data_IF_670742836284
#
_entry.id   IF_670742836284
#
_cell.length_a   1.000
_cell.length_b   1.000
_cell.length_c   1.000
_cell.angle_alpha   90.00
_cell.angle_beta   90.00
_cell.angle_gamma   90.00
#
_symmetry.space_group_name_H-M   'P 1'
#
loop_
_entity.id
_entity.type
_entity.pdbx_description
1 polymer ?
#
# COMPACT_ATOMS: atom_id res chain seq x y z
N UNK A 1 -6.90 20.94 6.73
CA UNK A 1 -6.67 21.64 6.24
C UNK A 1 -6.78 20.61 4.56
N UNK A 2 -7.87 21.55 3.65
CA UNK A 2 -8.45 20.37 2.33
C UNK A 2 -7.50 20.53 1.11
N UNK A 3 -7.98 18.97 0.79
CA UNK A 3 -7.15 18.96 -0.40
C UNK A 3 -8.34 18.82 -1.67
N UNK A 4 -8.30 19.72 -2.30
CA UNK A 4 -9.43 20.83 -2.86
C UNK A 4 -8.47 20.56 -4.28
N UNK A 5 -9.66 20.15 -5.63
CA UNK A 5 -8.75 19.69 -6.66
C UNK A 5 -8.88 21.08 -7.35
N UNK A 6 -7.20 21.05 -7.95
CA UNK A 6 -7.24 22.28 -8.38
C UNK A 6 -6.42 23.18 -8.09
N UNK A 7 -6.23 23.56 -6.79
CA UNK A 7 -5.71 24.01 -5.53
C UNK A 7 -4.19 23.68 -4.84
N UNK A 8 -3.83 23.88 -4.68
CA UNK A 8 -2.12 23.75 -3.54
C UNK A 8 -2.33 24.57 -2.16
N UNK A 9 -2.74 23.94 -1.27
CA UNK A 9 -2.80 24.58 0.09
C UNK A 9 -1.69 23.60 0.48
N UNK A 10 -0.50 24.32 1.32
CA UNK A 10 0.69 24.01 2.00
C UNK A 10 0.08 24.24 3.65
N UNK A 11 0.00 23.48 4.43
CA UNK A 11 0.86 23.11 6.14
C UNK A 11 1.96 22.69 6.03
N UNK A 12 2.65 23.60 7.04
CA UNK A 12 4.13 23.47 7.50
C UNK A 12 3.57 22.66 8.62
N UNK A 13 4.54 21.40 9.03
CA UNK A 13 4.00 20.86 10.10
C UNK A 13 5.34 20.39 11.02
N UNK A 14 5.77 20.91 12.00
CA UNK A 14 6.79 20.28 12.98
C UNK A 14 6.66 19.00 14.11
N UNK A 15 7.36 18.24 14.18
CA UNK A 15 7.19 17.23 15.26
C UNK A 15 8.62 17.31 16.24
N UNK A 16 8.06 18.00 17.34
CA UNK A 16 8.72 17.88 18.46
C UNK A 16 9.48 16.82 18.90
N UNK A 17 8.88 15.65 18.93
CA UNK A 17 8.90 14.18 19.55
C UNK A 17 8.67 13.16 18.50
N UNK A 18 9.71 12.39 18.39
CA UNK A 18 9.45 10.95 17.76
C UNK A 18 7.89 10.34 17.86
N UNK A 19 7.38 9.74 17.11
CA UNK A 19 6.19 8.79 16.93
C UNK A 19 5.73 8.70 16.13
N UNK A 20 4.33 8.07 16.25
CA UNK A 20 3.49 7.53 15.18
C UNK A 20 1.78 8.01 15.13
N UNK A 21 1.70 9.04 14.29
CA UNK A 21 0.46 9.91 14.62
C UNK A 21 -0.70 9.57 13.39
N UNK A 22 -2.05 9.10 13.64
CA UNK A 22 -2.96 8.70 13.35
C UNK A 22 -3.75 9.79 12.27
N UNK A 23 -3.72 9.98 10.99
CA UNK A 23 -4.97 10.83 10.47
C UNK A 23 -5.70 10.35 9.89
N UNK A 24 -7.19 11.26 9.86
CA UNK A 24 -8.05 11.16 9.55
C UNK A 24 -8.54 12.14 8.46
N UNK A 25 -9.16 11.68 7.11
CA UNK A 25 -9.56 12.64 6.37
C UNK A 25 -10.84 13.23 6.99
N UNK A 26 -10.93 14.69 7.11
CA UNK A 26 -11.79 15.69 7.84
C UNK A 26 -13.09 16.01 7.30
N UNK A 27 -13.07 15.53 5.54
CA UNK A 27 -13.71 16.30 4.88
C UNK A 27 -14.51 15.20 4.25
N UNK A 28 -15.93 15.45 3.97
CA UNK A 28 -16.80 14.11 3.18
C UNK A 28 -16.49 14.16 1.82
N UNK A 29 -16.18 12.74 1.71
CA UNK A 29 -15.40 12.66 0.03
C UNK A 29 -16.37 11.61 -0.47
N UNK A 30 -17.33 10.88 0.26
CA UNK A 30 -17.84 9.83 -0.48
C UNK A 30 -18.33 8.75 0.42
N UNK A 31 -18.85 7.71 0.14
CA UNK A 31 -19.22 6.62 0.70
C UNK A 31 -17.94 6.05 2.24
N UNK A 32 -16.56 5.72 1.43
CA UNK A 32 -16.03 5.12 2.39
C UNK A 32 -15.08 6.59 3.04
N UNK A 33 -15.74 7.53 3.27
CA UNK A 33 -15.13 8.53 4.25
C UNK A 33 -14.11 8.41 5.33
N UNK A 34 -15.48 7.81 6.30
CA UNK A 34 -14.52 6.90 6.88
C UNK A 34 -13.68 6.03 7.53
N UNK A 35 -13.46 5.36 6.17
CA UNK A 35 -12.55 4.71 6.52
C UNK A 35 -10.83 5.13 5.04
N UNK A 36 -11.14 6.38 5.22
CA UNK A 36 -9.88 7.41 4.68
C UNK A 36 -8.62 7.66 6.15
N UNK A 37 -7.91 6.82 6.53
CA UNK A 37 -6.97 7.13 7.08
C UNK A 37 -5.31 7.15 6.46
N UNK A 38 -4.03 8.23 7.07
CA UNK A 38 -3.14 8.00 7.02
C UNK A 38 -2.20 7.61 8.18
N UNK A 39 -1.11 7.72 8.35
CA UNK A 39 0.15 7.81 9.44
C UNK A 39 1.04 9.00 8.92
N UNK A 40 1.07 9.76 9.48
CA UNK A 40 2.40 10.60 10.09
C UNK A 40 3.26 9.61 11.25
N UNK A 41 4.49 9.06 10.50
CA UNK A 41 6.09 8.76 11.04
C UNK A 41 6.67 10.09 11.31
N UNK A 42 6.84 10.49 12.97
CA UNK A 42 8.07 11.24 13.06
C UNK A 42 9.15 10.60 13.28
N UNK A 43 10.51 10.45 13.18
CA UNK A 43 11.65 10.20 13.38
C UNK A 43 12.80 10.78 13.40
N UNK A 44 13.69 10.19 14.49
CA UNK A 44 15.34 11.38 14.16
C UNK A 44 15.43 11.38 12.69
N UNK A 45 16.22 12.61 12.31
CA UNK A 45 17.02 12.99 11.20
C UNK A 45 17.81 12.17 10.51
N UNK A 46 18.48 11.15 11.65
CA UNK A 46 19.50 9.95 10.98
C UNK A 46 18.20 9.00 10.66
N UNK A 47 17.56 8.37 11.16
CA UNK A 47 16.45 7.62 10.88
C UNK A 47 15.99 7.65 9.56
N UNK A 48 15.11 8.61 9.71
CA UNK A 48 14.16 9.24 8.40
C UNK A 48 15.18 9.39 7.25
N UNK A 49 16.21 9.91 7.43
CA UNK A 49 17.40 9.51 6.25
C UNK A 49 17.93 8.31 5.90
N UNK A 50 18.17 8.00 6.48
CA UNK A 50 18.24 5.98 6.24
C UNK A 50 16.92 5.26 6.10
N UNK A 51 15.56 6.04 6.52
CA UNK A 51 14.36 5.32 5.90
C UNK A 51 14.59 5.50 4.23
N UNK A 52 14.63 6.83 4.05
CA UNK A 52 14.48 7.17 2.80
C UNK A 52 14.97 6.90 1.68
N UNK A 53 16.67 6.81 2.02
CA UNK A 53 17.43 5.79 1.15
C UNK A 53 16.88 4.66 0.67
N UNK A 54 16.25 3.90 1.70
CA UNK A 54 15.34 2.68 1.36
C UNK A 54 14.58 2.71 0.40
N UNK A 55 13.85 3.95 0.97
CA UNK A 55 12.47 3.92 0.10
C UNK A 55 12.51 4.41 -0.94
N UNK A 56 13.63 4.62 -1.73
CA UNK A 56 13.92 5.07 -3.12
C UNK A 56 14.19 4.52 -3.89
N UNK A 57 14.66 3.24 -3.19
CA UNK A 57 15.44 2.07 -4.34
C UNK A 57 14.46 1.24 -4.93
N UNK A 58 15.13 0.29 -5.55
CA UNK A 58 13.75 -0.44 -6.48
C UNK A 58 13.65 -1.28 -5.38
N UNK A 59 11.87 -2.30 -5.77
CA UNK A 59 12.09 -3.54 -5.04
C UNK A 59 13.29 -4.55 -5.04
N UNK A 60 13.54 -5.30 -3.82
CA UNK A 60 14.65 -6.20 -3.70
C UNK A 60 13.80 -7.62 -4.78
N UNK A 61 14.80 -8.41 -5.69
CA UNK A 61 13.96 -9.03 -6.24
C UNK A 61 13.93 -10.25 -6.18
N UNK A 62 13.19 -10.80 -6.52
CA UNK A 62 12.36 -11.96 -5.81
C UNK A 62 13.40 -13.16 -6.14
N UNK A 63 13.88 -13.79 -5.25
CA UNK A 63 15.21 -14.64 -5.11
C UNK A 63 14.61 -16.53 -4.85
N UNK A 64 13.42 -16.55 -4.17
CA UNK A 64 13.38 -17.85 -3.83
C UNK A 64 12.04 -18.05 -4.59
N UNK A 65 12.01 -19.23 -5.06
CA UNK A 65 10.51 -19.90 -5.97
C UNK A 65 9.68 -19.42 -5.65
N UNK A 66 8.96 -19.39 -4.47
CA UNK A 66 7.79 -18.63 -3.64
C UNK A 66 7.56 -17.21 -4.07
N UNK A 67 8.62 -16.43 -4.02
CA UNK A 67 8.41 -15.15 -3.92
C UNK A 67 8.79 -14.91 -5.34
N UNK A 68 9.16 -15.81 -6.43
CA UNK A 68 9.29 -15.77 -8.24
C UNK A 68 7.63 -16.05 -8.90
N UNK A 69 7.57 -17.01 -7.90
CA UNK A 69 5.75 -17.48 -8.48
C UNK A 69 4.96 -15.80 -7.74
N UNK A 70 5.03 -15.30 -6.57
CA UNK A 70 4.10 -14.41 -6.00
C UNK A 70 4.65 -13.20 -7.11
N UNK A 71 5.58 -13.10 -7.56
CA UNK A 71 5.69 -11.36 -8.47
C UNK A 71 4.84 -12.09 -9.61
N UNK A 72 4.98 -13.03 -10.35
CA UNK A 72 4.40 -13.81 -11.64
C UNK A 72 3.24 -13.52 -11.30
N UNK A 73 2.57 -14.02 -10.40
CA UNK A 73 1.13 -14.37 -10.22
C UNK A 73 0.37 -12.63 -10.13
N UNK A 74 1.56 -11.55 -9.84
CA UNK A 74 1.17 -10.28 -9.25
C UNK A 74 1.26 -9.46 -10.95
N UNK A 75 1.92 -9.57 -11.91
CA UNK A 75 2.05 -9.52 -12.96
C UNK A 75 1.15 -9.98 -13.96
N UNK A 76 0.96 -11.25 -14.16
CA UNK A 76 -0.14 -12.27 -15.31
C UNK A 76 -1.47 -11.85 -14.58
N UNK A 77 -2.35 -11.20 -13.04
CA UNK A 77 -3.09 -11.00 -13.08
C UNK A 77 -3.84 -9.90 -13.14
N UNK A 78 -2.53 -8.97 -13.82
CA UNK A 78 -2.66 -7.40 -14.11
C UNK A 78 -2.98 -6.59 -12.51
N UNK A 79 -2.16 -6.86 -11.75
CA UNK A 79 -2.42 -5.82 -10.59
C UNK A 79 -1.08 -4.53 -11.13
N UNK A 80 -0.15 -5.11 -12.19
CA UNK A 80 1.31 -3.84 -12.17
C UNK A 80 0.71 -2.70 -12.86
N UNK A 81 -1.02 -3.11 -14.21
CA UNK A 81 -1.65 -2.14 -14.41
C UNK A 81 -1.97 -0.94 -13.27
N UNK A 82 -2.64 -0.98 -12.41
CA UNK A 82 -2.95 -0.09 -11.38
C UNK A 82 -1.59 0.66 -10.44
N UNK A 83 -0.72 -0.89 -9.90
CA UNK A 83 0.17 -0.58 -9.14
C UNK A 83 1.79 -0.70 -9.81
N UNK A 84 2.78 0.44 -9.06
CA UNK A 84 4.04 0.47 -9.11
C UNK A 84 4.96 -0.58 -8.48
N UNK A 85 5.67 -1.62 -9.26
CA UNK A 85 6.65 -2.11 -8.47
C UNK A 85 8.15 -1.96 -8.80
N UNK A 86 8.84 -0.78 -8.18
CA UNK A 86 9.87 -0.05 -9.36
C UNK A 86 10.83 -1.49 -9.10
N UNK A 87 11.84 -1.99 -10.34
CA UNK A 87 12.61 -2.77 -11.02
C UNK A 87 11.98 -3.73 -11.32
N UNK A 88 10.82 -3.79 -11.53
CA UNK A 88 9.67 -4.84 -12.52
C UNK A 88 8.97 -4.48 -13.65
N UNK A 89 7.77 -4.96 -14.43
CA UNK A 89 7.75 -4.39 -15.23
C UNK A 89 6.63 -3.80 -15.09
N UNK A 90 5.97 -3.51 -13.94
CA UNK A 90 4.70 -2.56 -13.04
C UNK A 90 5.10 -1.83 -13.17
N UNK A 91 4.35 -0.41 -13.81
CA UNK A 91 4.32 0.87 -13.70
C UNK A 91 3.18 1.53 -13.47
N UNK A 92 2.10 0.82 -13.28
CA UNK A 92 0.74 1.32 -13.26
C UNK A 92 1.11 2.99 -12.21
N UNK A 93 0.14 4.02 -12.24
CA UNK A 93 0.13 4.70 -11.58
C UNK A 93 -1.39 5.25 -10.90
N UNK A 94 -2.72 4.21 -11.13
CA UNK A 94 -3.71 4.87 -10.51
C UNK A 94 -4.14 4.12 -9.17
N UNK A 95 -2.99 3.43 -9.18
CA UNK A 95 -3.22 3.11 -7.61
C UNK A 95 -2.22 3.36 -6.94
N UNK A 96 -1.67 3.01 -5.17
CA UNK A 96 -0.70 2.75 -4.56
C UNK A 96 0.54 2.35 -5.00
N UNK A 97 1.92 3.02 -5.03
CA UNK A 97 3.18 2.11 -5.15
C UNK A 97 2.98 1.34 -4.52
N UNK A 98 3.45 0.02 -4.20
CA UNK A 98 4.06 -1.09 -3.77
C UNK A 98 5.32 -1.68 -3.63
N UNK A 99 6.04 -0.77 -4.09
CA UNK A 99 7.44 -1.36 -3.97
C UNK A 99 7.92 -1.58 -2.43
N UNK A 100 7.27 -0.65 -1.85
CA UNK A 100 7.59 -1.03 -0.27
C UNK A 100 6.72 -1.41 0.34
N UNK A 101 5.57 -2.31 -0.51
CA UNK A 101 4.35 -2.04 0.78
C UNK A 101 4.23 -2.98 1.99
N UNK A 102 4.91 -4.04 1.98
CA UNK A 102 5.71 -4.80 3.62
C UNK A 102 6.04 -4.19 4.18
N UNK A 103 6.71 -3.09 4.55
CA UNK A 103 7.37 -1.73 5.10
C UNK A 103 6.02 -0.83 5.92
N UNK A 104 4.83 -1.08 5.27
CA UNK A 104 4.04 0.16 6.03
C UNK A 104 3.46 -0.44 7.38
N UNK A 105 2.96 0.34 8.03
CA UNK A 105 2.14 -0.03 9.36
C UNK A 105 0.78 -0.16 9.55
N UNK A 106 0.17 0.00 7.96
CA UNK A 106 -1.16 -0.86 7.86
C UNK A 106 -1.84 -0.57 6.30
N UNK A 107 -2.60 -1.42 6.04
CA UNK A 107 -3.51 -1.33 4.47
C UNK A 107 -4.51 -1.00 4.61
N UNK A 108 -5.26 -0.64 3.35
CA UNK A 108 -6.45 -0.20 2.79
C UNK A 108 -6.67 1.27 3.59
N UNK A 109 -5.34 1.94 4.08
CA UNK A 109 -6.12 3.29 4.08
C UNK A 109 -6.57 3.34 5.72
N UNK A 110 -5.26 2.48 6.33
CA UNK A 110 -5.92 2.48 8.01
C UNK A 110 -6.53 1.49 8.46
N UNK A 111 -7.45 0.81 7.83
CA UNK A 111 -8.27 -0.02 8.02
C UNK A 111 -8.12 -1.91 8.74
N UNK A 112 -6.99 -1.97 7.88
CA UNK A 112 -6.34 -3.46 8.12
C UNK A 112 -4.69 -3.06 8.73
N UNK A 113 -4.23 -4.18 9.28
CA UNK A 113 -2.54 -4.67 9.90
C UNK A 113 -1.89 -5.01 8.56
N UNK A 114 -1.07 -4.78 8.50
CA UNK A 114 0.03 -4.88 7.32
C UNK A 114 0.68 -6.29 7.51
N UNK A 115 -0.13 -7.81 7.24
CA UNK A 115 0.50 -8.88 7.18
C UNK A 115 -0.66 -10.11 6.03
N UNK A 116 0.34 -10.83 5.62
CA UNK A 116 -0.37 -12.02 4.74
C UNK A 116 -1.75 -11.96 4.84
N UNK A 117 -2.60 -12.12 6.08
CA UNK A 117 -3.58 -12.28 5.97
C UNK A 117 -4.51 -11.19 5.43
N UNK A 118 -4.55 -10.20 6.57
CA UNK A 118 -4.94 -9.18 5.77
C UNK A 118 -4.83 -8.78 4.68
N UNK A 119 -3.92 -8.90 3.73
CA UNK A 119 -3.66 -8.31 2.64
C UNK A 119 -4.00 -9.45 1.17
N UNK A 120 -4.12 -10.68 1.86
CA UNK A 120 -4.77 -11.54 1.04
C UNK A 120 -6.72 -11.31 1.03
N UNK A 121 -7.05 -11.01 2.29
CA UNK A 121 -8.56 -10.53 2.28
C UNK A 121 -8.94 -9.78 1.67
N UNK A 122 -7.69 -8.55 2.00
CA UNK A 122 -7.82 -7.46 1.00
C UNK A 122 -7.88 -7.34 -0.85
N UNK A 123 -7.28 -8.17 -1.64
CA UNK A 123 -7.38 -8.55 -2.49
C UNK A 123 -8.36 -9.49 -2.56
N UNK A 124 -8.83 -10.31 -2.18
CA UNK A 124 -10.06 -11.22 -2.67
C UNK A 124 -11.58 -10.21 -2.17
N UNK A 125 -11.14 -9.48 -1.24
CA UNK A 125 -12.46 -8.89 -0.84
C UNK A 125 -13.07 -7.13 -0.81
N UNK A 126 -11.82 -6.48 -1.50
CA UNK A 126 -11.80 -4.68 -1.43
C UNK A 126 -12.81 -4.49 -1.18
N UNK A 127 -14.00 -4.30 -1.97
CA UNK A 127 -15.39 -3.98 -1.68
C UNK A 127 -16.09 -4.04 -0.41
N UNK A 128 -15.87 -5.60 0.20
CA UNK A 128 -16.56 -5.86 1.42
C UNK A 128 -16.08 -4.90 2.62
N UNK A 129 -14.48 -4.80 2.18
CA UNK A 129 -13.79 -4.29 3.66
C UNK A 129 -13.82 -2.62 2.93
N UNK A 130 -13.90 -1.95 2.26
CA UNK A 130 -14.24 -0.59 1.77
C UNK A 130 -15.08 -0.54 0.56
N UNK A 131 -15.90 -0.11 1.01
CA UNK A 131 -16.91 -0.32 -0.76
C UNK A 131 -16.76 0.92 -1.10
N UNK A 132 -16.87 0.98 -2.16
CA UNK A 132 -16.79 2.14 -3.32
C UNK A 132 -15.41 2.78 -3.36
N UNK A 133 -14.40 1.45 -3.01
CA UNK A 133 -13.02 1.80 -3.28
C UNK A 133 -12.80 1.16 -4.72
N UNK A 134 -11.96 2.22 -5.73
CA UNK A 134 -11.74 1.64 -6.94
C UNK A 134 -10.68 0.44 -7.59
N UNK A 135 -10.35 -0.25 -6.42
CA UNK A 135 -9.50 -1.62 -6.46
C UNK A 135 -10.87 -2.86 -6.99
N UNK A 136 -11.08 -3.23 -7.59
CA UNK A 136 -11.99 -4.81 -7.65
C UNK A 136 -11.88 -5.63 -6.56
N UNK A 137 -12.57 -6.53 -6.79
CA UNK A 137 -12.03 -7.21 -5.79
C UNK A 137 -12.04 -8.63 -6.45
N UNK A 138 -10.51 -9.60 -6.10
CA UNK A 138 -10.54 -10.28 -7.00
C UNK A 138 -10.03 -11.87 -6.25
N UNK A 139 -11.46 -12.43 -5.32
CA UNK A 139 -11.41 -13.97 -5.11
C UNK A 139 -11.86 -14.86 -6.42
N UNK A 140 -12.73 -14.42 -7.50
CA UNK A 140 -12.51 -15.55 -8.74
C UNK A 140 -11.59 -15.23 -9.49
N UNK A 141 -10.66 -14.32 -9.35
CA UNK A 141 -9.06 -14.35 -10.13
C UNK A 141 -8.06 -15.36 -9.41
N UNK A 142 -7.92 -15.40 -8.30
CA UNK A 142 -7.28 -16.22 -7.44
C UNK A 142 -7.84 -18.11 -7.10
N UNK A 143 -6.51 -19.26 -6.89
CA UNK A 143 -7.45 -19.93 -6.11
C UNK A 143 -7.00 -19.52 -4.58
N UNK A 144 -7.66 -20.89 -3.69
CA UNK A 144 -7.34 -20.52 -2.28
C UNK A 144 -5.67 -20.68 -2.26
N UNK A 145 -4.87 -21.44 -3.21
CA UNK A 145 -3.55 -21.85 -2.82
C UNK A 145 -2.84 -20.21 -3.39
N UNK A 146 -2.91 -19.59 -4.49
CA UNK A 146 -2.46 -18.37 -5.06
C UNK A 146 -2.39 -17.27 -4.39
N UNK A 147 -3.54 -17.01 -3.38
CA UNK A 147 -3.88 -15.93 -2.55
C UNK A 147 -2.75 -15.81 -1.55
N UNK A 148 -2.47 -16.64 -1.02
CA UNK A 148 -1.26 -16.71 0.02
C UNK A 148 -0.11 -16.54 -0.53
N UNK A 149 0.45 -17.05 -1.84
CA UNK A 149 1.62 -16.69 -2.60
C UNK A 149 1.68 -15.37 -3.08
N UNK A 150 0.98 -14.59 -3.32
CA UNK A 150 1.26 -13.58 -4.10
C UNK A 150 0.89 -12.57 -2.95
N UNK A 151 0.60 -12.66 -1.41
CA UNK A 151 0.01 -12.37 -0.26
C UNK A 151 1.49 -11.51 0.93
N UNK A 152 2.47 -13.46 0.23
CA UNK A 152 3.57 -13.39 1.16
C UNK A 152 4.91 -12.45 0.00
N UNK A 153 4.33 -12.71 -1.36
CA UNK A 153 5.32 -11.86 -2.28
C UNK A 153 4.94 -10.49 -1.80
N UNK A 154 3.99 -9.50 -1.76
CA UNK A 154 3.99 -8.15 -1.04
C UNK A 154 4.01 -7.94 0.30
N UNK A 155 3.99 -8.82 1.06
CA UNK A 155 4.43 -8.63 2.48
C UNK A 155 6.35 -8.32 2.60
N UNK A 156 6.74 -9.24 1.64
CA UNK A 156 8.51 -9.13 1.49
C UNK A 156 8.71 -7.91 1.01
N UNK A 157 8.43 -6.93 -0.07
CA UNK A 157 8.58 -6.01 -0.68
C UNK A 157 8.79 -4.79 0.71
N UNK A 158 9.91 -4.69 1.27
CA UNK A 158 10.24 -3.72 2.39
C UNK A 158 11.58 -2.67 1.96
#
# INVERSE_FOLDING_TARGET
>A
LDMIPGRVNVLRLQADQAGVMRGQCAEYCGGPHALMALYAVAETAEEFERWRARQIESATPAESTAAELGQSLFIERGCGTCHTVRGTPAVGTRGPDLTHVGSRLSLAAGILPNNVGAMAGWIAQSQQIKPGNLMPSFASSFSGEELPVIARYLEGLK
#
